data_IF_984539012211
#
_entry.id   IF_984539012211
#
_cell.length_a   1.000
_cell.length_b   1.000
_cell.length_c   1.000
_cell.angle_alpha   90.00
_cell.angle_beta   90.00
_cell.angle_gamma   90.00
#
_symmetry.space_group_name_H-M   'P 1'
#
loop_
_entity.id
_entity.type
_entity.pdbx_description
1 polymer ?
#
# COMPACT_ATOMS: atom_id res chain seq x y z
N UNK A 1 24.04 -42.69 -10.29
CA UNK A 1 22.89 -41.88 -11.06
C UNK A 1 22.49 -40.72 -10.06
N UNK A 2 23.22 -39.14 -10.80
CA UNK A 2 23.01 -38.22 -10.04
C UNK A 2 21.70 -37.53 -10.24
N UNK A 3 20.72 -37.23 -9.03
CA UNK A 3 19.37 -37.19 -9.29
C UNK A 3 19.34 -35.56 -9.32
N UNK A 4 18.60 -34.90 -10.62
CA UNK A 4 18.08 -33.65 -11.09
C UNK A 4 18.28 -33.12 -9.88
N UNK A 5 18.70 -31.34 -10.13
CA UNK A 5 18.14 -30.89 -8.75
C UNK A 5 16.74 -30.33 -9.20
N UNK A 6 16.31 -29.96 -8.13
CA UNK A 6 15.21 -29.42 -8.36
C UNK A 6 15.22 -27.94 -9.36
N UNK A 7 14.28 -27.76 -9.70
CA UNK A 7 14.30 -26.51 -10.70
C UNK A 7 14.04 -25.68 -9.92
N UNK A 8 14.44 -24.72 -9.15
CA UNK A 8 14.24 -23.51 -8.83
C UNK A 8 13.66 -22.46 -10.04
N UNK A 9 12.37 -22.40 -9.67
CA UNK A 9 12.15 -21.14 -10.92
C UNK A 9 12.46 -19.92 -10.08
N UNK A 10 13.50 -18.85 -11.12
CA UNK A 10 13.91 -17.92 -10.50
C UNK A 10 12.74 -16.37 -10.39
N UNK A 11 11.79 -16.90 -10.68
CA UNK A 11 10.79 -15.71 -11.41
C UNK A 11 9.26 -15.47 -10.71
N UNK A 12 9.59 -15.87 -9.17
CA UNK A 12 8.25 -15.93 -8.12
C UNK A 12 9.06 -14.90 -7.29
N UNK A 13 8.58 -13.60 -7.61
CA UNK A 13 8.73 -12.42 -6.48
C UNK A 13 8.54 -12.65 -4.86
N UNK A 14 7.91 -14.07 -4.60
CA UNK A 14 8.27 -14.77 -3.22
C UNK A 14 9.76 -14.89 -3.04
N UNK A 15 10.73 -15.36 -4.11
CA UNK A 15 11.96 -14.81 -3.45
C UNK A 15 12.53 -14.01 -2.88
N UNK A 16 12.00 -12.35 -2.81
CA UNK A 16 12.77 -11.13 -2.13
C UNK A 16 12.20 -11.29 -0.80
N UNK A 17 11.37 -12.02 -0.21
CA UNK A 17 10.94 -11.63 1.10
C UNK A 17 10.84 -13.16 1.55
N UNK A 18 10.86 -14.25 0.63
CA UNK A 18 10.80 -15.52 1.52
C UNK A 18 9.22 -16.06 1.60
N UNK A 19 9.21 -16.96 2.03
CA UNK A 19 7.58 -17.20 2.44
C UNK A 19 6.53 -16.67 3.04
N UNK A 20 5.78 -15.69 2.32
CA UNK A 20 4.51 -14.36 3.63
C UNK A 20 3.51 -15.98 4.07
N UNK A 21 3.35 -15.52 5.47
CA UNK A 21 2.38 -16.32 6.31
C UNK A 21 1.19 -15.67 6.09
N UNK A 22 -0.11 -16.27 6.27
CA UNK A 22 -1.41 -15.26 6.69
C UNK A 22 -1.13 -14.65 7.66
N UNK A 23 -0.37 -14.84 8.34
CA UNK A 23 -0.12 -13.66 10.16
C UNK A 23 0.39 -12.45 9.34
N UNK A 24 1.87 -12.49 8.55
CA UNK A 24 2.00 -11.01 8.12
C UNK A 24 1.39 -10.03 6.92
N UNK A 25 -0.55 -10.48 6.96
CA UNK A 25 -0.74 -10.08 6.12
C UNK A 25 -1.44 -8.90 6.76
N UNK A 26 -1.54 -7.20 6.70
CA UNK A 26 -2.31 -6.17 7.14
C UNK A 26 -3.41 -6.22 6.93
N UNK A 27 -4.02 -6.88 7.49
CA UNK A 27 -6.35 -6.72 7.78
C UNK A 27 -7.24 -5.64 8.09
N UNK A 28 -6.09 -4.35 8.72
CA UNK A 28 -6.81 -3.69 8.89
C UNK A 28 -6.88 -2.69 7.83
N UNK A 29 -8.07 -1.75 7.63
CA UNK A 29 -8.26 -1.06 6.55
C UNK A 29 -6.89 0.07 6.32
N UNK A 30 -6.14 0.09 4.88
CA UNK A 30 -5.54 1.09 4.96
C UNK A 30 -5.09 1.94 3.84
N UNK A 31 -4.86 3.19 3.99
CA UNK A 31 -4.84 4.25 2.57
C UNK A 31 -3.28 4.36 2.19
N UNK A 32 -3.01 3.96 0.97
CA UNK A 32 -1.39 3.99 0.54
C UNK A 32 -1.51 5.34 -0.44
N UNK A 33 -0.59 5.79 -0.11
CA UNK A 33 -0.14 7.68 -0.81
C UNK A 33 1.03 7.57 -1.38
N UNK A 34 1.25 7.33 -2.58
CA UNK A 34 2.04 6.89 -3.66
C UNK A 34 2.50 8.40 -4.44
N UNK A 35 3.80 9.32 -4.39
CA UNK A 35 4.43 9.86 -5.44
C UNK A 35 4.90 8.89 -6.35
N UNK A 36 4.36 9.27 -7.50
CA UNK A 36 4.52 8.83 -8.91
C UNK A 36 5.99 8.31 -9.50
N UNK A 37 6.81 9.58 -8.27
CA UNK A 37 8.00 9.85 -8.90
C UNK A 37 9.07 9.52 -7.81
N UNK A 38 8.66 8.62 -6.73
CA UNK A 38 9.08 8.72 -5.80
C UNK A 38 10.55 7.13 -6.28
N UNK A 39 11.64 7.05 -6.15
CA UNK A 39 12.44 6.00 -6.28
C UNK A 39 11.95 4.65 -5.59
N UNK A 40 11.21 4.96 -4.59
CA UNK A 40 10.99 3.45 -3.64
C UNK A 40 9.22 3.14 -4.02
N UNK A 41 8.87 4.18 -5.28
CA UNK A 41 7.59 3.28 -5.69
C UNK A 41 7.30 1.47 -5.79
N UNK A 42 8.37 0.94 -6.38
CA UNK A 42 8.18 -0.30 -6.70
C UNK A 42 8.20 -0.90 -5.08
N UNK A 43 8.34 -0.54 -3.80
CA UNK A 43 8.55 -1.53 -2.52
C UNK A 43 7.25 -1.12 -1.96
N UNK A 44 6.58 0.38 -2.28
CA UNK A 44 5.22 0.44 -1.90
C UNK A 44 4.41 0.04 -2.47
N UNK A 45 4.49 0.05 -3.73
CA UNK A 45 3.26 -1.11 -4.54
C UNK A 45 3.38 -2.76 -4.22
N UNK A 46 4.61 -3.02 -3.44
CA UNK A 46 5.26 -4.34 -3.07
C UNK A 46 4.03 -4.30 -1.76
N UNK A 47 4.38 -3.44 -0.85
CA UNK A 47 3.89 -3.53 0.41
C UNK A 47 2.22 -3.41 0.23
N UNK A 48 1.38 -3.16 -0.60
CA UNK A 48 0.14 -2.83 -0.83
C UNK A 48 -0.24 -4.25 -1.47
N UNK A 49 0.21 -4.65 -2.62
CA UNK A 49 -0.40 -6.29 -3.04
C UNK A 49 0.21 -7.37 -2.71
N UNK A 50 1.25 -7.53 -2.12
CA UNK A 50 1.64 -8.73 -1.41
C UNK A 50 1.56 -8.60 -0.01
N UNK A 51 1.30 -7.85 1.15
CA UNK A 51 1.18 -7.35 2.31
C UNK A 51 -0.17 -7.08 3.00
N UNK A 52 -1.19 -6.33 1.87
CA UNK A 52 -2.71 -6.38 2.78
C UNK A 52 -3.34 -6.99 1.81
N UNK A 53 -4.86 -7.04 2.99
CA UNK A 53 -5.65 -8.12 2.29
C UNK A 53 -6.47 -7.58 1.65
N UNK A 54 -6.43 -8.13 0.27
CA UNK A 54 -7.61 -7.62 -0.55
C UNK A 54 -8.91 -7.14 -0.67
N UNK A 55 -8.53 -5.25 -0.82
CA UNK A 55 -10.22 -5.06 -0.78
C UNK A 55 -10.07 -3.60 1.16
N UNK A 56 -9.15 -4.50 1.70
CA UNK A 56 -9.01 -3.66 2.96
C UNK A 56 -8.47 -2.58 2.71
N UNK A 57 -7.41 -2.45 1.67
CA UNK A 57 -6.14 -0.81 1.44
C UNK A 57 -7.24 0.06 0.26
N UNK A 58 -6.73 1.27 0.34
CA UNK A 58 -6.97 1.83 -0.62
C UNK A 58 -5.75 2.20 -1.34
N UNK A 59 -5.51 2.99 -2.39
CA UNK A 59 -4.78 3.61 -3.10
C UNK A 59 -5.11 5.34 -3.69
N UNK A 60 -4.25 6.16 -3.68
CA UNK A 60 -4.03 7.51 -4.10
C UNK A 60 -3.06 7.48 -4.74
N UNK A 61 -2.75 8.32 -5.77
CA UNK A 61 -1.12 8.08 -6.55
C UNK A 61 -1.62 9.75 -6.72
N UNK A 62 -0.12 10.63 -6.46
CA UNK A 62 0.18 11.86 -6.68
C UNK A 62 1.24 12.04 -7.57
N UNK A 63 1.53 13.47 -8.42
CA UNK A 63 2.49 13.35 -9.13
C UNK A 63 3.58 14.64 -8.39
N UNK A 64 4.31 13.32 -7.19
CA UNK A 64 5.27 13.74 -6.50
C UNK A 64 6.16 12.57 -6.64
N UNK A 65 7.70 13.28 -5.81
CA UNK A 65 8.69 12.46 -5.45
C UNK A 65 8.75 11.79 -4.05
N UNK A 66 10.15 11.77 -3.27
CA UNK A 66 9.57 11.44 -1.67
C UNK A 66 9.59 12.22 -0.60
N UNK A 67 7.82 13.05 -0.65
CA UNK A 67 7.95 14.36 0.05
C UNK A 67 6.70 13.68 0.23
N UNK A 68 6.02 14.92 0.71
CA UNK A 68 4.70 15.18 1.09
C UNK A 68 3.69 15.84 0.75
N UNK A 69 2.38 15.88 0.39
CA UNK A 69 1.57 16.87 -0.98
C UNK A 69 1.42 18.04 0.07
N UNK A 70 1.41 18.80 -0.72
CA UNK A 70 1.70 20.59 -0.32
C UNK A 70 0.63 21.70 -0.99
N UNK A 71 0.61 21.33 -2.27
CA UNK A 71 -0.22 21.95 -3.02
C UNK A 71 -1.87 21.87 -2.59
N UNK A 72 -2.48 22.64 -2.40
CA UNK A 72 -3.51 22.53 -1.86
C UNK A 72 -5.23 21.05 -2.42
N UNK A 73 -4.74 20.96 -3.97
CA UNK A 73 -5.28 20.15 -4.95
C UNK A 73 -4.72 18.86 -4.17
N UNK A 74 -3.45 18.65 -3.97
CA UNK A 74 -2.99 17.18 -4.16
C UNK A 74 -3.08 17.13 -2.34
N UNK A 75 -2.89 18.20 -1.52
CA UNK A 75 -3.09 17.39 0.38
C UNK A 75 -4.99 16.96 0.08
N UNK A 76 -6.10 18.11 -0.63
CA UNK A 76 -7.36 17.62 -0.69
C UNK A 76 -7.40 16.12 -1.44
N UNK A 77 -6.86 15.76 -2.27
CA UNK A 77 -7.26 14.44 -3.08
C UNK A 77 -6.23 13.25 -1.63
N UNK A 78 -5.61 13.81 -0.69
CA UNK A 78 -4.91 13.06 0.23
C UNK A 78 -6.38 12.68 1.36
N UNK A 79 -6.31 13.76 1.95
CA UNK A 79 -7.10 14.35 3.41
C UNK A 79 -8.78 13.75 2.90
N UNK A 80 -9.46 13.81 2.16
CA UNK A 80 -11.09 13.52 1.69
C UNK A 80 -10.80 12.19 1.72
N UNK A 81 -10.85 11.10 1.00
CA UNK A 81 -10.12 9.74 1.56
C UNK A 81 -10.20 9.46 2.80
N UNK A 82 -8.75 10.10 3.31
CA UNK A 82 -8.74 9.88 4.64
C UNK A 82 -9.75 10.07 5.59
N UNK A 83 -10.49 11.13 5.60
CA UNK A 83 -11.89 11.41 6.66
C UNK A 83 -12.97 10.07 6.33
N UNK A 84 -12.92 9.82 5.15
CA UNK A 84 -14.43 9.56 4.34
C UNK A 84 -13.73 8.09 5.36
N UNK A 85 -12.97 7.61 5.22
CA UNK A 85 -12.22 6.18 6.21
C UNK A 85 -12.83 6.17 6.96
N UNK A 86 -11.76 7.28 8.25
CA UNK A 86 -12.57 7.47 9.71
C UNK A 86 -13.91 7.49 9.98
N UNK A 87 -14.70 8.43 9.20
CA UNK A 87 -15.97 8.35 9.22
C UNK A 87 -16.84 6.73 9.24
N UNK A 88 -16.29 6.32 8.36
CA UNK A 88 -17.04 5.15 7.81
C UNK A 88 -16.48 3.97 8.71
N UNK A 89 -15.26 4.13 9.51
CA UNK A 89 -14.97 3.21 11.38
C UNK A 89 -15.61 3.56 12.08
N UNK A 90 -16.12 5.03 12.13
CA UNK A 90 -17.06 5.57 13.16
C UNK A 90 -15.74 5.94 14.23
N UNK A 91 -14.56 6.33 13.94
CA UNK A 91 -13.65 6.73 14.59
C UNK A 91 -13.52 8.32 14.00
N UNK A 92 -14.02 9.11 13.21
CA UNK A 92 -14.24 10.43 13.09
C UNK A 92 -15.19 11.04 14.42
N UNK A 93 -14.51 11.52 15.62
CA UNK A 93 -15.70 12.31 16.56
C UNK A 93 -16.13 13.29 16.36
N UNK A 94 -15.99 14.33 15.56
CA UNK A 94 -15.81 15.55 15.45
C UNK A 94 -16.55 16.13 13.74
N UNK A 95 -17.36 16.74 14.16
CA UNK A 95 -17.79 16.51 12.33
C UNK A 95 -16.90 18.36 12.00
N UNK A 96 -16.03 18.05 11.24
CA UNK A 96 -14.96 18.51 10.51
C UNK A 96 -15.77 19.59 8.93
N UNK A 97 -15.58 21.02 8.96
CA UNK A 97 -15.84 21.88 8.29
C UNK A 97 -15.48 20.86 6.74
N UNK A 98 -16.11 20.20 5.84
CA UNK A 98 -15.56 20.14 4.05
C UNK A 98 -15.90 20.95 3.51
#
# INVERSE_FOLDING_TARGET
MAGRAPLISLEREQDRWGQVDENDILTLPTIHVHGMKDPGLDYHKELLNIWCERGSAQLIEWDGNHRIPIKSADVEAVVTPMLALAKKLGVLTVDLPV
#
